data_IF_821277924830
#
_entry.id   IF_821277924830
#
_cell.length_a   1.000
_cell.length_b   1.000
_cell.length_c   1.000
_cell.angle_alpha   90.00
_cell.angle_beta   90.00
_cell.angle_gamma   90.00
#
_symmetry.space_group_name_H-M   'P 1'
#
loop_
_entity.id
_entity.type
_entity.pdbx_description
1 polymer ?
#
# COMPACT_ATOMS: atom_id res chain seq x y z
N UNK A 1 27.24 -34.29 23.19
CA UNK A 1 27.83 -33.15 23.92
C UNK A 1 28.04 -31.64 22.74
N UNK A 2 27.22 -30.74 23.09
CA UNK A 2 27.53 -29.51 22.80
C UNK A 2 26.21 -28.67 23.55
N UNK A 3 26.52 -28.24 24.92
CA UNK A 3 25.63 -27.38 25.43
C UNK A 3 25.83 -26.08 25.22
N UNK A 4 24.41 -25.45 24.70
CA UNK A 4 24.34 -23.85 24.50
C UNK A 4 23.80 -23.54 25.81
N UNK A 5 24.29 -22.32 27.02
CA UNK A 5 23.45 -22.25 27.84
C UNK A 5 23.01 -20.78 27.57
N UNK A 6 21.53 -20.93 27.96
CA UNK A 6 21.06 -19.66 27.62
C UNK A 6 20.75 -19.19 28.71
N UNK A 7 21.41 -17.63 28.60
CA UNK A 7 21.74 -16.78 29.80
C UNK A 7 20.55 -15.84 29.99
N UNK A 8 20.02 -15.75 31.47
CA UNK A 8 18.78 -15.12 31.74
C UNK A 8 19.68 -13.71 32.33
N UNK A 9 18.64 -12.64 32.09
CA UNK A 9 19.25 -11.98 32.23
C UNK A 9 17.90 -10.28 32.15
N UNK A 10 17.11 -10.33 32.97
CA UNK A 10 16.20 -9.44 33.39
C UNK A 10 15.15 -8.97 32.46
N UNK A 11 13.80 -9.74 32.67
CA UNK A 11 12.49 -9.24 32.15
C UNK A 11 12.32 -8.41 33.28
N UNK A 12 12.50 -6.89 32.81
CA UNK A 12 12.19 -5.92 32.92
C UNK A 12 10.27 -5.87 32.62
N UNK A 13 9.73 -5.23 33.96
CA UNK A 13 8.06 -5.70 34.13
C UNK A 13 7.32 -4.57 32.50
N UNK A 14 6.33 -4.88 32.31
CA UNK A 14 5.88 -5.08 30.81
C UNK A 14 4.63 -3.36 31.23
N UNK A 15 4.72 -2.93 32.37
CA UNK A 15 4.16 -2.22 33.12
C UNK A 15 4.45 -1.02 32.91
N UNK A 16 5.40 -0.40 32.33
CA UNK A 16 6.19 0.55 32.43
C UNK A 16 6.58 1.59 30.93
N UNK A 17 6.18 1.05 29.93
CA UNK A 17 6.40 1.63 28.31
C UNK A 17 5.02 2.50 28.10
N UNK A 18 4.24 2.37 28.91
CA UNK A 18 2.50 3.47 28.58
C UNK A 18 2.97 4.45 28.66
N UNK A 19 3.69 5.42 27.21
CA UNK A 19 3.13 6.67 27.33
C UNK A 19 3.31 6.99 25.75
N UNK A 20 2.25 7.23 24.84
CA UNK A 20 2.43 8.01 23.85
C UNK A 20 2.69 7.44 22.39
N UNK A 21 2.51 6.60 21.85
CA UNK A 21 2.83 6.39 20.43
C UNK A 21 1.10 6.63 19.67
N UNK A 22 1.11 7.90 19.33
CA UNK A 22 0.16 8.49 18.25
C UNK A 22 0.57 8.05 16.96
N UNK A 23 -0.96 7.41 16.92
CA UNK A 23 -1.53 6.91 15.33
C UNK A 23 -0.82 8.07 14.28
N UNK A 24 0.55 7.96 13.64
CA UNK A 24 0.47 8.70 12.49
C UNK A 24 -0.07 7.88 10.88
N UNK A 25 -1.48 8.10 11.02
CA UNK A 25 -2.00 7.98 9.67
C UNK A 25 -1.04 8.57 8.83
N UNK A 26 -0.97 7.75 7.23
CA UNK A 26 -0.41 8.22 6.37
C UNK A 26 -0.87 9.99 6.47
N UNK A 27 0.04 10.88 6.60
CA UNK A 27 -0.63 12.13 6.49
C UNK A 27 -1.38 12.33 5.32
N UNK A 28 -2.34 12.63 5.32
CA UNK A 28 -3.17 12.51 4.30
C UNK A 28 -2.89 13.91 3.80
N UNK A 29 -1.99 14.00 3.41
CA UNK A 29 -1.28 15.28 2.01
C UNK A 29 -2.46 15.48 1.12
N UNK A 30 -3.23 15.48 0.55
CA UNK A 30 -4.13 15.90 -0.19
C UNK A 30 -3.16 17.52 -1.21
N UNK A 31 -1.73 17.08 -1.27
CA UNK A 31 -1.42 18.55 -1.41
C UNK A 31 -0.74 18.14 -2.87
N UNK A 32 -1.85 17.64 -4.20
CA UNK A 32 -1.80 18.16 -5.10
C UNK A 32 -1.14 19.46 -5.81
N UNK A 33 0.06 19.75 -6.30
CA UNK A 33 0.38 20.61 -7.06
C UNK A 33 -0.73 20.84 -8.29
N UNK A 34 -1.81 21.44 -8.86
CA UNK A 34 -2.20 21.66 -9.63
C UNK A 34 -1.58 21.19 -11.16
N UNK A 35 -0.43 21.34 -11.15
CA UNK A 35 0.14 21.30 -12.47
C UNK A 35 1.42 20.20 -12.63
N UNK A 36 1.11 19.20 -11.90
CA UNK A 36 1.58 17.90 -11.91
C UNK A 36 1.76 17.27 -13.20
N UNK A 37 2.70 17.49 -14.25
CA UNK A 37 2.85 16.70 -15.62
C UNK A 37 2.86 15.66 -15.60
N UNK A 38 3.73 14.72 -14.47
CA UNK A 38 3.69 13.72 -14.38
C UNK A 38 2.69 12.73 -13.89
N UNK A 39 1.63 13.36 -13.19
CA UNK A 39 0.23 13.15 -12.68
C UNK A 39 -0.39 13.28 -14.12
N UNK A 40 -0.73 13.75 -14.45
CA UNK A 40 -1.47 14.43 -16.01
C UNK A 40 -0.60 12.90 -17.04
N UNK A 41 0.64 12.93 -17.33
CA UNK A 41 0.63 11.09 -17.99
C UNK A 41 0.07 10.43 -17.38
N UNK A 42 0.38 9.77 -16.25
CA UNK A 42 -0.45 8.65 -15.51
C UNK A 42 -2.16 8.57 -15.72
N UNK A 43 -2.46 10.38 -15.81
CA UNK A 43 -4.18 9.47 -15.76
C UNK A 43 -4.48 9.12 -17.42
N UNK A 44 -3.69 9.91 -18.01
CA UNK A 44 -4.09 9.82 -19.72
C UNK A 44 -3.38 8.40 -20.37
N UNK A 45 -2.32 7.48 -19.64
CA UNK A 45 -2.43 5.90 -19.48
C UNK A 45 -3.30 5.44 -19.23
N UNK A 46 -3.55 5.67 -17.97
CA UNK A 46 -4.90 4.79 -17.22
C UNK A 46 -6.29 4.92 -18.10
N UNK A 47 -6.31 6.08 -18.53
CA UNK A 47 -7.77 6.56 -19.65
C UNK A 47 -7.43 5.42 -20.91
N UNK A 48 -6.26 5.04 -21.41
CA UNK A 48 -6.23 4.32 -22.75
C UNK A 48 -6.51 2.74 -22.46
N UNK A 49 -6.68 2.36 -21.28
CA UNK A 49 -6.97 0.79 -20.46
C UNK A 49 -8.04 0.72 -20.64
N UNK A 50 -8.95 1.58 -21.44
CA UNK A 50 -10.65 1.46 -20.78
C UNK A 50 -10.90 0.79 -19.83
N UNK A 51 -10.73 0.91 -18.76
CA UNK A 51 -10.92 0.35 -17.46
C UNK A 51 -12.55 1.42 -16.85
N UNK A 52 -13.65 0.55 -16.47
CA UNK A 52 -14.25 0.70 -15.63
C UNK A 52 -14.06 2.12 -14.83
N UNK A 53 -14.63 3.18 -15.11
CA UNK A 53 -14.63 4.59 -14.04
C UNK A 53 -14.87 4.15 -12.78
N UNK A 54 -15.77 3.18 -12.13
CA UNK A 54 -16.61 3.01 -10.84
C UNK A 54 -15.88 2.08 -10.14
N UNK A 55 -14.21 1.81 -10.79
CA UNK A 55 -13.56 0.88 -10.45
C UNK A 55 -12.63 2.11 -9.07
N UNK A 56 -12.44 3.24 -9.81
CA UNK A 56 -11.79 4.15 -9.07
C UNK A 56 -12.23 4.69 -7.87
N UNK A 57 -10.94 5.51 -7.06
CA UNK A 57 -11.77 6.18 -6.01
C UNK A 57 -10.89 7.00 -5.98
N UNK A 58 -10.65 8.17 -6.67
CA UNK A 58 -9.68 9.61 -7.06
C UNK A 58 -9.01 10.35 -5.72
N UNK A 59 -10.21 10.04 -4.83
CA UNK A 59 -10.27 10.73 -3.67
C UNK A 59 -8.93 10.68 -2.80
N UNK A 60 -8.30 8.65 -2.79
CA UNK A 60 -7.49 8.22 -2.77
C UNK A 60 -6.12 8.10 -3.42
N UNK A 61 -5.87 8.90 -4.56
CA UNK A 61 -4.97 9.02 -5.29
C UNK A 61 -3.96 9.72 -5.01
N UNK A 62 -2.56 9.14 -5.25
CA UNK A 62 -1.21 9.68 -4.94
C UNK A 62 -0.07 9.86 -5.72
N UNK A 63 0.40 10.91 -5.91
CA UNK A 63 1.73 10.86 -6.70
C UNK A 63 3.13 11.45 -5.90
N UNK A 64 3.82 10.25 -6.42
CA UNK A 64 4.97 10.16 -5.41
C UNK A 64 6.23 10.58 -6.82
N UNK A 65 5.82 11.64 -7.64
CA UNK A 65 6.47 12.16 -8.50
C UNK A 65 7.78 13.16 -7.74
N UNK A 66 8.82 13.90 -8.15
CA UNK A 66 9.47 14.73 -7.43
C UNK A 66 9.37 15.97 -6.82
N UNK A 67 7.75 16.11 -7.93
CA UNK A 67 7.00 17.60 -7.64
C UNK A 67 5.98 17.72 -6.15
N UNK A 68 5.23 16.12 -6.09
CA UNK A 68 4.16 16.31 -5.87
C UNK A 68 4.95 15.15 -3.84
N UNK A 69 5.95 14.56 -4.35
CA UNK A 69 6.63 13.63 -3.11
C UNK A 69 7.78 14.05 -3.50
N UNK A 70 8.87 15.74 -3.05
CA UNK A 70 9.88 16.03 -2.84
C UNK A 70 10.67 14.78 -1.71
N UNK A 71 12.00 14.63 -1.72
CA UNK A 71 13.11 14.46 -1.32
C UNK A 71 13.30 14.37 -0.19
N UNK A 72 12.58 15.63 0.38
CA UNK A 72 12.46 15.94 1.83
C UNK A 72 11.54 15.20 2.60
N UNK A 73 10.77 14.93 1.82
CA UNK A 73 9.54 13.67 2.53
C UNK A 73 10.39 12.27 2.83
N UNK A 74 9.45 11.89 3.62
CA UNK A 74 9.89 10.12 4.56
C UNK A 74 10.22 9.36 3.09
N UNK A 75 11.38 8.67 3.25
CA UNK A 75 11.39 7.36 2.24
C UNK A 75 10.13 6.03 2.87
N UNK A 76 10.14 6.04 4.36
CA UNK A 76 9.27 4.68 5.00
C UNK A 76 8.68 5.15 5.65
N UNK A 77 7.43 4.62 5.39
CA UNK A 77 6.29 5.18 7.10
C UNK A 77 5.91 3.54 7.61
N UNK A 78 6.13 3.97 8.81
CA UNK A 78 6.06 2.69 10.15
C UNK A 78 4.91 2.42 10.00
N UNK A 79 4.87 0.52 9.62
CA UNK A 79 3.25 0.00 9.58
C UNK A 79 2.56 0.16 11.23
N UNK A 80 1.67 0.37 11.14
CA UNK A 80 0.48 0.56 12.09
C UNK A 80 -0.10 -1.19 12.79
N UNK A 81 0.74 -2.12 11.93
CA UNK A 81 0.88 -3.71 12.38
C UNK A 81 2.07 -3.69 13.04
N UNK A 82 1.67 -4.17 14.08
CA UNK A 82 2.42 -5.08 15.23
C UNK A 82 3.77 -5.64 14.27
N UNK A 83 4.79 -5.75 14.56
CA UNK A 83 5.97 -6.67 14.22
C UNK A 83 5.67 -7.04 12.55
N UNK A 84 5.64 -5.94 11.46
CA UNK A 84 5.63 -5.79 10.24
C UNK A 84 6.92 -4.74 9.71
N UNK A 85 7.27 -5.07 8.75
CA UNK A 85 8.38 -4.22 8.56
C UNK A 85 7.70 -2.37 7.68
N UNK A 86 8.55 -2.00 7.59
CA UNK A 86 8.31 -0.52 7.27
C UNK A 86 7.79 -0.23 6.10
N UNK A 87 6.57 0.33 5.63
CA UNK A 87 5.89 0.53 4.40
C UNK A 87 6.87 1.46 3.26
N UNK A 88 8.09 0.45 2.41
CA UNK A 88 8.76 1.99 1.58
C UNK A 88 8.05 2.67 0.57
N UNK A 89 8.05 4.13 0.17
CA UNK A 89 7.24 4.99 -0.54
C UNK A 89 7.73 4.78 -2.27
N UNK A 90 6.66 4.08 -2.84
CA UNK A 90 7.14 3.98 -4.45
C UNK A 90 7.57 5.45 -4.91
N UNK A 91 8.74 6.02 -4.84
CA UNK A 91 9.49 7.27 -5.54
C UNK A 91 9.11 6.98 -7.18
N UNK A 92 8.67 8.32 -7.57
CA UNK A 92 8.45 8.15 -8.83
C UNK A 92 6.97 7.39 -9.52
N UNK A 93 6.53 6.97 -8.49
CA UNK A 93 5.30 5.96 -8.88
C UNK A 93 3.79 7.00 -9.12
N UNK A 94 2.65 6.84 -9.89
CA UNK A 94 1.72 7.42 -9.16
C UNK A 94 0.48 6.56 -8.99
N UNK A 95 -0.41 6.10 -7.67
CA UNK A 95 -1.10 5.34 -7.18
C UNK A 95 -2.58 6.08 -7.77
N UNK A 96 -3.21 5.34 -7.99
CA UNK A 96 -4.55 5.10 -8.38
C UNK A 96 -5.30 4.66 -7.70
N UNK A 97 -6.34 5.33 -6.77
CA UNK A 97 -7.31 4.59 -5.89
C UNK A 97 -8.40 3.64 -6.38
N UNK A 98 -8.77 2.82 -5.92
CA UNK A 98 -9.75 1.40 -6.07
C UNK A 98 -10.58 1.59 -5.45
N UNK A 99 -12.32 1.82 -5.63
CA UNK A 99 -12.67 1.46 -4.40
C UNK A 99 -12.60 -0.36 -3.91
N UNK A 100 -13.39 -0.39 -2.66
CA UNK A 100 -12.95 -1.74 -2.07
C UNK A 100 -14.66 -2.15 -1.62
N UNK A 101 -14.83 -3.24 -1.24
CA UNK A 101 -15.56 -3.53 -0.55
C UNK A 101 -15.70 -3.39 0.97
N UNK A 102 -16.17 -2.77 1.10
CA UNK A 102 -16.64 -2.10 3.02
C UNK A 102 -16.44 -2.90 3.67
N UNK A 103 -17.63 -3.91 3.58
CA UNK A 103 -18.04 -4.81 4.57
C UNK A 103 -16.25 -6.14 4.67
N UNK A 104 -15.91 -6.47 3.29
CA UNK A 104 -14.78 -7.45 3.45
C UNK A 104 -14.05 -6.95 3.88
N UNK A 105 -13.82 -5.95 3.69
CA UNK A 105 -12.49 -4.57 4.65
C UNK A 105 -12.37 -5.01 5.73
N UNK A 106 -13.81 -4.48 6.17
CA UNK A 106 -14.47 -4.66 7.85
C UNK A 106 -14.00 -5.82 8.56
N UNK A 107 -14.69 -7.21 7.52
CA UNK A 107 -14.00 -8.39 8.55
C UNK A 107 -13.00 -9.09 8.56
N UNK A 108 -12.04 -8.64 7.40
CA UNK A 108 -10.77 -8.81 7.32
C UNK A 108 -9.93 -8.14 8.03
N UNK A 109 -9.94 -6.89 8.39
CA UNK A 109 -9.68 -5.57 9.56
C UNK A 109 -8.39 -5.36 8.35
N UNK A 110 -8.37 -5.32 6.78
CA UNK A 110 -7.36 -5.11 6.21
C UNK A 110 -6.55 -3.68 6.76
N UNK A 111 -7.29 -2.97 7.10
CA UNK A 111 -5.73 -1.64 7.52
C UNK A 111 -4.74 -2.26 8.71
N UNK A 112 -5.47 -2.90 9.34
CA UNK A 112 -4.50 -3.25 10.37
C UNK A 112 -4.16 -4.54 10.64
N UNK A 113 -4.77 -5.29 9.89
CA UNK A 113 -3.72 -6.57 9.49
C UNK A 113 -2.99 -7.26 8.25
N UNK A 114 -3.28 -6.47 7.37
CA UNK A 114 -2.13 -6.73 5.83
C UNK A 114 -1.37 -6.00 5.41
N UNK A 115 -0.58 -6.45 5.14
CA UNK A 115 1.41 -5.80 4.76
C UNK A 115 0.37 -4.83 3.08
N UNK A 116 1.55 -4.55 3.34
CA UNK A 116 1.02 -3.54 1.92
C UNK A 116 2.24 -4.16 1.09
N UNK A 117 2.54 -4.39 -0.28
CA UNK A 117 3.42 -4.99 -0.97
C UNK A 117 3.06 -4.53 -2.25
N UNK A 118 3.63 -4.80 -3.34
CA UNK A 118 4.12 -4.27 -4.58
C UNK A 118 4.18 -5.61 -5.23
N UNK A 119 3.22 -5.68 -6.75
CA UNK A 119 3.21 -6.89 -7.63
C UNK A 119 2.99 -5.45 -9.00
N UNK A 120 4.41 -6.53 -9.83
CA UNK A 120 4.18 -5.53 -11.48
C UNK A 120 3.66 -6.66 -12.39
N UNK A 121 2.62 -6.20 -13.05
CA UNK A 121 1.90 -6.61 -13.92
C UNK A 121 1.69 -6.05 -15.39
N UNK A 122 0.84 -6.99 -15.99
CA UNK A 122 0.10 -6.76 -17.63
C UNK A 122 -1.11 -5.56 -17.22
N UNK A 123 -1.65 -4.92 -18.08
CA UNK A 123 -3.09 -3.96 -17.77
C UNK A 123 -3.86 -5.13 -17.78
N UNK A 124 -4.01 -5.65 -18.42
CA UNK A 124 -5.02 -6.53 -18.81
C UNK A 124 -5.43 -7.74 -17.54
N UNK A 125 -3.99 -8.27 -17.49
CA UNK A 125 -4.38 -8.89 -16.10
C UNK A 125 -4.49 -8.09 -14.51
N UNK A 126 -4.19 -7.01 -14.62
CA UNK A 126 -4.33 -5.96 -13.50
C UNK A 126 -6.12 -6.08 -13.45
N UNK A 127 -6.85 -5.52 -14.35
CA UNK A 127 -7.96 -5.65 -14.38
C UNK A 127 -8.81 -6.57 -13.96
N UNK A 128 -7.80 -7.98 -14.58
CA UNK A 128 -8.93 -8.74 -14.02
C UNK A 128 -8.52 -9.67 -12.66
N UNK A 129 -7.74 -8.85 -12.28
CA UNK A 129 -7.17 -9.46 -10.79
C UNK A 129 -7.92 -8.52 -10.10
N UNK A 130 -8.36 -7.27 -10.19
CA UNK A 130 -9.57 -6.68 -9.59
C UNK A 130 -10.69 -7.27 -9.31
N UNK A 131 -11.60 -7.72 -10.60
CA UNK A 131 -12.73 -8.16 -10.98
C UNK A 131 -12.65 -9.22 -10.06
N UNK A 132 -11.84 -10.18 -10.06
CA UNK A 132 -12.15 -11.31 -9.20
C UNK A 132 -11.36 -11.04 -7.81
N UNK A 133 -10.82 -10.13 -7.30
CA UNK A 133 -10.12 -10.09 -6.45
C UNK A 133 -9.01 -10.98 -5.35
N UNK A 134 -8.24 -11.85 -6.68
CA UNK A 134 -6.90 -12.68 -6.72
C UNK A 134 -5.99 -11.86 -7.41
N UNK A 135 -4.64 -12.32 -6.43
CA UNK A 135 -3.61 -12.38 -7.12
C UNK A 135 -2.82 -13.38 -7.89
N UNK A 136 -2.81 -13.33 -8.93
CA UNK A 136 -1.85 -14.35 -9.89
C UNK A 136 -0.51 -14.03 -9.96
N UNK A 137 -0.53 -15.56 -9.95
CA UNK A 137 0.63 -16.34 -10.08
C UNK A 137 1.38 -16.09 -11.47
N UNK A 138 2.68 -16.40 -11.98
CA UNK A 138 2.82 -16.44 -13.75
C UNK A 138 2.34 -18.12 -13.89
N UNK A 139 1.61 -17.98 -15.00
CA UNK A 139 0.83 -19.07 -15.19
C UNK A 139 -0.29 -19.32 -14.75
N UNK A 140 -0.79 -18.61 -13.95
CA UNK A 140 -2.31 -19.06 -13.60
C UNK A 140 -3.28 -18.38 -14.53
N UNK A 141 -4.57 -18.94 -14.69
CA UNK A 141 -5.67 -18.37 -15.23
C UNK A 141 -6.72 -18.08 -14.62
N UNK A 142 -7.12 -16.43 -15.03
CA UNK A 142 -8.18 -15.86 -14.41
C UNK A 142 -9.80 -16.79 -14.74
N UNK A 143 -10.49 -16.01 -14.12
CA UNK A 143 -11.83 -16.57 -14.52
C UNK A 143 -12.28 -16.49 -15.89
N UNK A 144 -11.62 -15.45 -16.35
CA UNK A 144 -11.90 -15.29 -17.44
C UNK A 144 -10.81 -15.48 -18.70
N UNK A 145 -10.11 -16.44 -18.48
CA UNK A 145 -9.32 -16.87 -19.07
C UNK A 145 -8.17 -15.86 -19.80
N UNK A 146 -8.17 -15.06 -18.93
CA UNK A 146 -6.54 -14.25 -19.28
C UNK A 146 -5.51 -14.97 -18.47
#
# INVERSE_FOLDING_TARGET
>A
MLNRKYDNREVKSISQLNTQCQSTIIPTVKMFTLSCSYRTLCSELIERFDWPSELFASEYDRCFCKTCYPLTMPNVYQSNIENKYPIIIPRNWMKFGLKIDEVQAKIHQIWDKWATSYHGTLPNAALSMIKHRQICLPGDKLLDGT
#
